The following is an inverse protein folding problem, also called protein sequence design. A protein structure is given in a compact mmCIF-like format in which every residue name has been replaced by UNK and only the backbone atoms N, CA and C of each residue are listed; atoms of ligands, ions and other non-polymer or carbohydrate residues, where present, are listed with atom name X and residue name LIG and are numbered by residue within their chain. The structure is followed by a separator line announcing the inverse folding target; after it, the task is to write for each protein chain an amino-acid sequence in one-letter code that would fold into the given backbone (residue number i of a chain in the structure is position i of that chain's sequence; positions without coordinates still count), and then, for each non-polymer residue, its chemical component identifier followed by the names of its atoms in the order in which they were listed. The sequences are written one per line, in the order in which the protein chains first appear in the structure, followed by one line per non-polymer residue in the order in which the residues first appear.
data_IF_486821398438
#
_entry.id   IF_486821398438
#
_cell.length_a   1.000
_cell.length_b   1.000
_cell.length_c   1.000
_cell.angle_alpha   90.00
_cell.angle_beta   90.00
_cell.angle_gamma   90.00
#
_symmetry.space_group_name_H-M   'P 1'
#
loop_
_entity.id
_entity.type
_entity.pdbx_description
1 polymer ?
#
# COMPACT_ATOMS: atom_id res chain seq x y z
N UNK A 1 23.71 -11.80 0.04
CA UNK A 1 23.00 -10.73 -0.35
C UNK A 1 22.99 -9.93 0.54
N UNK A 2 23.01 -8.26 -0.04
CA UNK A 2 22.95 -7.31 0.54
C UNK A 2 21.32 -7.08 0.97
N UNK A 3 20.91 -6.57 2.29
CA UNK A 3 19.73 -6.31 3.21
C UNK A 3 18.67 -5.08 2.27
N UNK A 4 19.57 -4.94 1.07
CA UNK A 4 18.86 -3.55 0.73
C UNK A 4 18.02 -4.73 -0.18
N UNK A 5 18.64 -5.33 -0.94
CA UNK A 5 17.82 -6.18 -2.38
C UNK A 5 16.76 -6.62 -2.26
N UNK A 6 16.70 -7.42 -0.63
CA UNK A 6 15.55 -8.08 -0.17
C UNK A 6 14.36 -7.30 0.42
N UNK A 7 14.77 -6.10 1.04
CA UNK A 7 13.94 -4.71 1.32
C UNK A 7 12.91 -4.44 -0.39
N UNK A 8 13.85 -4.19 -1.23
CA UNK A 8 13.13 -3.71 -2.52
C UNK A 8 12.50 -5.20 -3.34
N UNK A 9 12.75 -6.29 -3.15
CA UNK A 9 11.65 -7.24 -3.71
C UNK A 9 10.43 -7.00 -3.16
N UNK A 10 10.62 -7.34 -1.17
CA UNK A 10 9.83 -7.33 -0.62
C UNK A 10 8.70 -5.96 -1.06
N UNK A 11 9.51 -5.04 -0.49
CA UNK A 11 8.22 -3.75 -1.24
C UNK A 11 7.76 -3.90 -2.27
N UNK A 12 8.54 -4.69 -3.84
CA UNK A 12 7.59 -4.49 -4.83
C UNK A 12 6.20 -5.70 -4.40
N UNK A 13 6.73 -6.59 -4.25
CA UNK A 13 5.67 -7.65 -3.97
C UNK A 13 4.28 -7.04 -3.38
N UNK A 14 4.90 -6.16 -2.11
CA UNK A 14 3.46 -5.54 -1.34
C UNK A 14 2.69 -4.98 -2.19
N UNK A 15 2.93 -3.64 -3.11
CA UNK A 15 3.06 -3.21 -4.09
C UNK A 15 1.89 -3.69 -5.09
N UNK A 16 2.53 -4.81 -5.87
CA UNK A 16 1.73 -5.62 -6.40
C UNK A 16 0.27 -5.91 -5.74
N UNK A 17 0.52 -6.92 -4.61
CA UNK A 17 -0.65 -7.28 -4.00
C UNK A 17 -1.84 -6.19 -3.95
N UNK A 18 -0.96 -4.76 -3.50
CA UNK A 18 -2.23 -3.88 -3.22
C UNK A 18 -2.84 -3.08 -4.34
N UNK A 19 -2.08 -3.51 -5.89
CA UNK A 19 -2.83 -3.05 -7.18
C UNK A 19 -3.68 -4.00 -7.25
N UNK A 20 -3.32 -5.19 -7.27
CA UNK A 20 -4.35 -6.72 -7.60
C UNK A 20 -5.62 -6.18 -6.36
N UNK A 21 -5.40 -6.47 -5.46
CA UNK A 21 -7.03 -5.99 -4.32
C UNK A 21 -7.07 -4.91 -5.07
N UNK A 22 -6.67 -3.21 -5.49
CA UNK A 22 -7.16 -2.51 -5.96
C UNK A 22 -8.25 -2.81 -7.52
N UNK A 23 -7.39 -3.70 -8.07
CA UNK A 23 -8.04 -3.93 -9.29
C UNK A 23 -9.56 -4.60 -8.71
N UNK A 24 -9.42 -5.64 -7.85
CA UNK A 24 -10.60 -6.33 -8.24
C UNK A 24 -11.95 -5.69 -6.72
N UNK A 25 -11.59 -4.23 -6.09
CA UNK A 25 -12.06 -3.85 -5.66
C UNK A 25 -13.36 -2.51 -6.41
N UNK A 26 -12.27 -2.44 -8.02
CA UNK A 26 -12.93 -1.98 -8.88
C UNK A 26 -13.92 -2.59 -9.41
N UNK A 27 -13.49 -3.70 -9.59
CA UNK A 27 -14.17 -4.58 -10.63
C UNK A 27 -16.00 -5.04 -9.63
N UNK A 28 -15.65 -5.14 -8.38
CA UNK A 28 -16.87 -5.21 -7.46
C UNK A 28 -17.49 -4.21 -7.56
N UNK A 29 -17.21 -3.20 -7.15
CA UNK A 29 -17.90 -1.79 -6.50
C UNK A 29 -18.52 -0.85 -7.93
N UNK A 30 -17.74 -1.20 -8.75
CA UNK A 30 -18.22 -0.94 -10.30
C UNK A 30 -18.78 -2.04 -11.32
N UNK A 31 -18.90 -2.90 -11.16
CA UNK A 31 -19.03 -3.48 -12.04
C UNK A 31 -18.68 -3.59 -13.63
N UNK A 32 -17.22 -3.50 -13.45
CA UNK A 32 -16.09 -3.24 -14.50
C UNK A 32 -15.60 -4.34 -14.44
N UNK A 33 -15.23 -4.70 -15.78
CA UNK A 33 -14.12 -5.44 -16.29
C UNK A 33 -12.82 -5.08 -16.13
N UNK A 34 -11.90 -5.57 -15.20
CA UNK A 34 -10.58 -4.97 -15.24
C UNK A 34 -9.58 -5.94 -15.18
N UNK A 35 -8.44 -5.64 -15.95
CA UNK A 35 -7.00 -6.38 -16.39
C UNK A 35 -5.77 -5.68 -16.04
N UNK A 36 -4.95 -6.43 -15.30
CA UNK A 36 -3.97 -5.76 -15.00
C UNK A 36 -2.99 -6.57 -15.26
N UNK A 37 -1.56 -5.95 -15.98
CA UNK A 37 -0.34 -6.78 -16.46
C UNK A 37 0.83 -6.17 -16.00
N UNK A 38 1.39 -6.39 -14.93
CA UNK A 38 2.96 -6.21 -14.54
C UNK A 38 3.86 -7.11 -15.25
N UNK A 39 4.81 -6.41 -16.08
CA UNK A 39 5.97 -6.95 -16.51
C UNK A 39 7.34 -6.62 -15.49
N UNK A 40 7.74 -7.30 -14.81
CA UNK A 40 9.06 -6.74 -14.23
C UNK A 40 9.77 -8.20 -13.81
N UNK A 41 11.17 -7.86 -14.42
CA UNK A 41 12.57 -8.73 -14.14
C UNK A 41 12.14 -10.19 -14.98
N UNK A 42 11.42 -10.14 -16.15
CA UNK A 42 11.35 -10.99 -17.09
C UNK A 42 9.91 -11.96 -16.99
N UNK A 43 9.25 -11.43 -15.79
CA UNK A 43 7.99 -12.17 -15.48
C UNK A 43 7.03 -11.11 -15.55
N UNK A 44 6.12 -12.03 -16.16
CA UNK A 44 4.68 -11.74 -15.94
C UNK A 44 3.67 -12.09 -14.85
N UNK A 45 2.95 -10.81 -13.98
CA UNK A 45 2.13 -11.02 -13.16
C UNK A 45 0.53 -10.30 -13.49
N UNK A 46 0.00 -11.41 -14.32
CA UNK A 46 -1.76 -10.89 -14.49
C UNK A 46 -2.47 -10.76 -13.47
N UNK A 47 -3.58 -9.92 -13.38
CA UNK A 47 -4.95 -10.55 -12.60
C UNK A 47 -6.27 -9.99 -13.74
N UNK A 48 -7.40 -10.49 -13.68
CA UNK A 48 -8.30 -10.59 -14.88
C UNK A 48 -9.31 -10.75 -14.13
N UNK A 49 -10.44 -9.58 -13.52
CA UNK A 49 -11.52 -9.79 -13.11
C UNK A 49 -12.62 -10.91 -13.33
N UNK A 50 -13.38 -11.57 -12.47
CA UNK A 50 -14.16 -12.77 -12.65
C UNK A 50 -15.56 -12.13 -13.16
N UNK A 51 -15.83 -12.79 -14.51
CA UNK A 51 -17.16 -11.87 -15.30
C UNK A 51 -17.39 -12.15 -16.59
N UNK A 52 -16.04 -11.75 -17.68
CA UNK A 52 -16.18 -12.14 -19.07
C UNK A 52 -15.50 -13.19 -19.66
N UNK A 53 -15.46 -14.29 -20.17
CA UNK A 53 -14.47 -14.99 -21.25
C UNK A 53 -13.92 -14.87 -21.96
N UNK A 54 -13.93 -13.50 -22.36
CA UNK A 54 -13.57 -12.68 -23.60
C UNK A 54 -12.39 -11.75 -22.93
N UNK A 55 -12.42 -11.52 -21.79
CA UNK A 55 -12.00 -10.23 -21.71
C UNK A 55 -10.41 -10.98 -20.79
N UNK A 56 -9.09 -9.86 -21.14
CA UNK A 56 -9.16 -8.38 -21.59
C UNK A 56 -9.03 -8.88 -22.91
N UNK A 57 -9.78 -7.36 -23.96
CA UNK A 57 -9.92 -7.41 -25.53
C UNK A 57 -8.12 -7.39 -25.70
N UNK A 58 -7.88 -7.75 -26.89
CA UNK A 58 -6.92 -7.38 -27.65
C UNK A 58 -6.48 -5.75 -27.73
N UNK A 59 -5.18 -5.65 -27.63
CA UNK A 59 -4.97 -4.02 -28.07
C UNK A 59 -5.07 -3.38 -29.29
N UNK A 60 -5.45 -4.67 -30.56
CA UNK A 60 -5.77 -4.22 -31.63
C UNK A 60 -7.50 -3.55 -30.93
N UNK A 61 -7.89 -4.83 -31.01
CA UNK A 61 -9.60 -4.64 -30.47
C UNK A 61 -9.55 -3.51 -29.70
N UNK A 62 -9.17 -3.10 -28.78
CA UNK A 62 -9.21 -1.85 -28.22
C UNK A 62 -8.64 -0.63 -29.10
N UNK A 63 -7.96 -0.38 -29.59
CA UNK A 63 -7.60 0.53 -30.45
C UNK A 63 -8.49 0.95 -31.58
N UNK A 64 -9.60 -0.09 -31.85
CA UNK A 64 -10.57 -0.24 -32.62
C UNK A 64 -12.28 0.04 -32.36
N UNK A 65 -11.60 0.14 -31.08
CA UNK A 65 -13.36 -0.50 -30.69
C UNK A 65 -14.54 1.54 -30.19
N UNK A 66 -15.38 1.25 -30.67
CA UNK A 66 -15.99 2.71 -30.19
C UNK A 66 -16.59 2.55 -28.78
N UNK A 67 -17.19 3.82 -28.00
CA UNK A 67 -16.07 5.04 -28.39
C UNK A 67 -14.76 4.91 -28.24
N UNK A 68 -14.01 6.13 -29.24
CA UNK A 68 -12.92 6.15 -29.02
C UNK A 68 -11.82 5.69 -27.60
N UNK A 69 -11.22 4.99 -27.69
CA UNK A 69 -10.23 4.84 -26.26
C UNK A 69 -10.06 6.29 -25.35
N UNK A 70 -9.67 6.08 -23.75
CA UNK A 70 -9.05 7.43 -23.45
C UNK A 70 -7.92 6.51 -22.87
N UNK A 71 -6.55 6.72 -23.26
CA UNK A 71 -5.56 6.45 -23.13
C UNK A 71 -4.63 7.33 -21.63
N UNK A 72 -4.58 6.89 -20.65
CA UNK A 72 -3.89 7.28 -19.52
C UNK A 72 -2.35 7.19 -19.71
N UNK A 73 -1.60 8.43 -19.88
CA UNK A 73 0.23 8.30 -19.58
C UNK A 73 0.25 8.38 -18.43
N UNK A 74 1.74 8.01 -18.01
CA UNK A 74 2.57 8.07 -16.91
C UNK A 74 2.67 9.80 -16.61
N UNK A 75 2.58 10.29 -17.44
CA UNK A 75 2.17 11.90 -17.44
C UNK A 75 1.08 12.82 -16.88
N UNK A 76 -0.11 11.89 -17.16
CA UNK A 76 -1.50 12.10 -16.03
C UNK A 76 -1.58 11.46 -15.20
N UNK A 77 -0.59 10.85 -14.65
CA UNK A 77 -0.79 10.38 -13.26
C UNK A 77 -0.18 10.97 -12.44
N UNK A 78 1.28 11.44 -12.30
CA UNK A 78 2.28 12.70 -11.55
C UNK A 78 1.93 13.86 -11.21
N UNK A 79 0.81 14.05 -11.98
CA UNK A 79 -0.07 15.41 -11.84
C UNK A 79 -0.73 15.09 -9.86
N UNK A 80 -1.20 13.94 -9.09
CA UNK A 80 -1.51 13.78 -8.56
C UNK A 80 -0.80 12.60 -7.24
N UNK A 81 0.37 12.10 -7.84
CA UNK A 81 1.33 11.60 -7.12
C UNK A 81 2.65 12.87 -6.32
N UNK A 82 2.54 13.59 -7.21
CA UNK A 82 3.73 14.82 -6.67
C UNK A 82 2.83 15.49 -5.32
N UNK A 83 1.12 15.67 -5.53
CA UNK A 83 0.67 16.90 -4.58
C UNK A 83 0.34 16.11 -3.03
N UNK A 84 0.66 14.64 -2.91
CA UNK A 84 1.16 14.25 -2.05
C UNK A 84 2.19 14.08 -1.00
N UNK A 85 3.01 14.47 -2.11
CA UNK A 85 4.79 14.60 -1.25
C UNK A 85 4.62 16.11 -1.21
N UNK A 86 4.21 16.73 -1.28
CA UNK A 86 4.66 18.28 -1.15
C UNK A 86 3.24 18.96 0.22
N UNK A 87 2.57 18.25 0.50
CA UNK A 87 1.87 18.41 1.77
C UNK A 87 2.36 18.25 3.25
N UNK A 88 4.15 18.69 2.58
CA UNK A 88 4.71 18.70 4.42
C UNK A 88 5.47 20.57 4.23
N UNK A 89 4.21 21.02 5.35
CA UNK A 89 4.56 22.13 5.83
C UNK A 89 5.41 22.38 6.22
N UNK A 90 6.57 23.39 6.06
CA UNK A 90 7.39 23.70 6.46
C UNK A 90 7.69 25.05 7.86
N UNK A 91 7.04 24.64 8.82
CA UNK A 91 7.81 25.58 10.04
C UNK A 91 7.88 24.64 11.15
N UNK A 92 9.18 23.88 10.87
CA UNK A 92 9.95 24.65 12.01
C UNK A 92 9.41 25.15 13.21
N UNK A 93 10.22 23.68 14.33
CA UNK A 93 11.79 24.04 14.83
C UNK A 93 11.75 24.36 16.67
N UNK A 94 11.97 23.75 17.44
CA UNK A 94 12.06 23.79 19.05
C UNK A 94 11.84 23.06 20.09
N UNK A 95 11.91 22.08 21.02
CA UNK A 95 12.55 21.96 21.38
C UNK A 95 13.09 20.90 21.85
N UNK A 96 15.13 20.91 22.05
CA UNK A 96 15.61 19.80 22.40
C UNK A 96 15.61 19.84 23.76
N UNK A 97 15.87 18.13 24.34
CA UNK A 97 16.38 17.51 25.66
C UNK A 97 15.66 17.84 26.83
N UNK A 98 15.85 16.62 27.62
CA UNK A 98 15.72 16.26 29.06
C UNK A 98 14.82 15.26 29.08
N UNK A 99 15.09 14.19 30.10
CA UNK A 99 15.90 13.63 30.28
C UNK A 99 14.93 12.37 31.03
N UNK A 100 16.35 10.84 31.08
CA UNK A 100 15.86 9.97 31.36
C UNK A 100 15.71 9.97 32.71
N UNK A 101 15.14 9.74 33.46
CA UNK A 101 15.23 9.49 34.98
C UNK A 101 14.19 8.35 35.56
N UNK A 102 14.26 6.93 35.46
CA UNK A 102 14.10 5.56 36.15
C UNK A 102 14.29 6.17 37.39
N UNK A 103 13.05 5.93 38.67
CA UNK A 103 12.94 6.19 39.64
C UNK A 103 11.53 5.14 39.78
N UNK A 104 12.15 3.54 40.42
CA UNK A 104 11.37 2.32 41.23
C UNK A 104 10.70 3.12 42.52
N UNK A 105 9.95 2.79 42.64
CA UNK A 105 9.58 2.40 43.95
C UNK A 105 8.39 1.50 44.00
N UNK A 106 8.68 0.53 44.90
CA UNK A 106 7.78 -0.29 44.87
C UNK A 106 7.06 -0.31 46.32
N UNK A 107 5.87 -0.95 46.61
CA UNK A 107 5.30 -0.78 47.64
C UNK A 107 4.37 -2.50 47.57
N UNK A 108 4.79 -3.50 48.03
CA UNK A 108 3.37 -4.71 48.07
C UNK A 108 2.98 -4.46 49.23
N UNK A 109 1.58 -4.65 49.11
CA UNK A 109 0.66 -5.21 51.01
C UNK A 109 0.70 -6.22 51.46
N UNK A 110 1.52 -6.39 52.64
CA UNK A 110 1.88 -8.01 53.23
C UNK A 110 0.63 -8.32 54.29
N UNK A 111 -0.10 -9.43 53.86
CA UNK A 111 -1.26 -9.98 54.36
C UNK A 111 -0.53 -9.85 56.28
N UNK A 112 -1.53 -9.25 57.35
CA UNK A 112 -1.71 -9.93 58.64
C UNK A 112 -2.91 -10.74 58.80
N UNK A 113 -2.12 -12.16 59.31
CA UNK A 113 -3.18 -13.42 59.76
C UNK A 113 -2.80 -12.98 61.15
N UNK A 114 -3.56 -12.87 62.46
CA UNK A 114 -3.58 -12.72 63.61
C UNK A 114 -2.66 -14.36 64.39
N UNK A 115 -2.35 -14.62 65.63
CA UNK A 115 -3.04 -15.18 66.55
C UNK A 115 -3.74 -14.57 67.94
N UNK A 116 -4.63 -15.27 68.57
CA UNK A 116 -5.09 -15.79 69.78
C UNK A 116 -4.54 -15.60 70.84
N UNK A 117 -4.49 -15.11 71.84
CA UNK A 117 -4.59 -15.70 73.30
C UNK A 117 -5.79 -14.54 74.40
#
# INVERSE_FOLDING_TARGET
MSNVRKRQSQNASRRRSTLTNKAYEYAELYGADVALIIYQKGRYYTYVSPGSPCFPPSKKEIMNSFPIPINMLPHDADVKCQRKRNSEDPEQLRSKEKGCADTNIATAPRRSEGPTT
#
